data_IF_739841298151
#
_entry.id   IF_739841298151
#
_cell.length_a   1.000
_cell.length_b   1.000
_cell.length_c   1.000
_cell.angle_alpha   90.00
_cell.angle_beta   90.00
_cell.angle_gamma   90.00
#
_symmetry.space_group_name_H-M   'P 1'
#
loop_
_entity.id
_entity.type
_entity.pdbx_description
1 polymer ?
#
# COMPACT_ATOMS: atom_id res chain seq x y z
N UNK A 1 23.57 -7.53 28.18
CA UNK A 1 21.76 -7.95 27.71
C UNK A 1 21.71 -8.23 26.30
N UNK A 2 21.33 -8.90 25.62
CA UNK A 2 21.37 -9.31 24.24
C UNK A 2 20.12 -8.58 23.87
N UNK A 3 20.08 -7.15 23.30
CA UNK A 3 19.27 -6.26 23.12
C UNK A 3 18.61 -7.37 21.76
N UNK A 4 17.15 -7.96 21.61
CA UNK A 4 16.93 -8.71 20.68
C UNK A 4 16.73 -7.36 19.83
N UNK A 5 17.13 -7.09 18.91
CA UNK A 5 16.74 -6.33 17.42
C UNK A 5 15.66 -6.76 17.11
N UNK A 6 14.10 -6.53 17.43
CA UNK A 6 12.88 -6.48 16.96
C UNK A 6 13.33 -5.77 15.80
N UNK A 7 13.53 -7.59 14.56
CA UNK A 7 13.40 -7.11 13.49
C UNK A 7 12.58 -6.49 12.51
N UNK A 8 12.60 -5.49 12.68
CA UNK A 8 11.79 -4.12 11.84
C UNK A 8 11.55 -4.97 10.48
N UNK A 9 10.35 -5.37 10.10
CA UNK A 9 9.80 -5.54 8.65
C UNK A 9 9.71 -4.27 7.93
N UNK A 10 10.24 -5.05 6.65
CA UNK A 10 10.07 -3.78 5.11
C UNK A 10 8.92 -4.21 4.44
N UNK A 11 8.21 -3.54 4.14
CA UNK A 11 7.06 -3.74 2.80
C UNK A 11 8.32 -4.30 1.87
N UNK A 12 8.03 -4.88 0.85
CA UNK A 12 8.73 -5.43 -0.42
C UNK A 12 8.63 -3.93 -1.57
N UNK A 13 9.07 -3.84 -2.17
CA UNK A 13 9.68 -3.04 -2.95
C UNK A 13 8.50 -2.14 -4.40
N UNK A 14 7.76 -3.77 -4.49
CA UNK A 14 6.57 -3.98 -5.09
C UNK A 14 5.59 -2.98 -4.47
N UNK A 15 4.93 -3.74 -3.47
CA UNK A 15 3.87 -3.29 -2.20
C UNK A 15 4.54 -2.07 -2.03
N UNK A 16 5.55 -1.49 -1.73
CA UNK A 16 6.00 0.26 -1.45
C UNK A 16 5.50 1.21 -2.10
N UNK A 17 5.71 0.33 -3.61
CA UNK A 17 5.78 0.93 -5.30
C UNK A 17 4.17 1.17 -5.36
N UNK A 18 3.34 0.31 -5.37
CA UNK A 18 1.99 -0.11 -5.15
C UNK A 18 1.22 1.24 -4.31
N UNK A 19 1.71 1.27 -3.18
CA UNK A 19 1.08 2.02 -2.28
C UNK A 19 1.50 3.35 -2.72
N UNK A 20 2.43 4.01 -3.07
CA UNK A 20 2.93 5.16 -3.40
C UNK A 20 2.23 5.33 -4.62
N UNK A 21 2.27 4.62 -5.61
CA UNK A 21 1.59 5.12 -6.70
C UNK A 21 -0.14 5.46 -6.73
N UNK A 22 -1.14 4.45 -5.78
CA UNK A 22 -1.94 4.74 -5.82
C UNK A 22 -2.35 5.92 -4.29
N UNK A 23 -1.29 6.84 -3.62
CA UNK A 23 -1.27 7.44 -2.71
C UNK A 23 -1.07 9.05 -3.98
N UNK A 24 -0.18 8.82 -4.75
CA UNK A 24 0.09 9.48 -5.50
C UNK A 24 -0.88 10.47 -6.62
N UNK A 25 -2.44 9.80 -7.11
CA UNK A 25 -3.43 9.82 -7.06
C UNK A 25 -4.40 11.29 -6.57
N UNK A 26 -4.92 11.65 -7.40
CA UNK A 26 -5.90 12.72 -6.26
C UNK A 26 -6.75 12.38 -6.05
N UNK A 27 -7.49 12.87 -4.34
CA UNK A 27 -8.20 11.99 -3.54
C UNK A 27 -9.31 11.66 -4.03
N UNK A 28 -9.49 10.21 -3.79
CA UNK A 28 -10.99 9.80 -4.41
C UNK A 28 -10.73 9.29 -5.83
N UNK A 29 -9.61 9.56 -6.41
CA UNK A 29 -9.44 9.11 -7.82
C UNK A 29 -8.53 7.53 -7.66
N UNK A 30 -9.04 7.10 -8.63
CA UNK A 30 -7.96 5.38 -8.88
C UNK A 30 -6.60 5.83 -10.04
N UNK A 31 -6.01 5.57 -10.08
CA UNK A 31 -5.01 5.14 -11.35
C UNK A 31 -5.63 4.86 -12.48
N UNK A 32 -5.03 5.76 -13.26
CA UNK A 32 -5.55 5.02 -14.68
C UNK A 32 -4.73 3.57 -15.33
N UNK A 33 -5.44 2.98 -16.15
CA UNK A 33 -5.28 1.70 -16.43
C UNK A 33 -3.97 1.77 -17.62
N UNK A 34 -3.64 2.83 -17.84
CA UNK A 34 -2.41 2.94 -19.12
C UNK A 34 -1.35 3.10 -18.04
N UNK A 35 -1.64 4.03 -17.49
CA UNK A 35 -0.45 4.46 -15.68
C UNK A 35 0.19 3.13 -15.17
N UNK A 36 -1.04 2.34 -14.92
CA UNK A 36 -0.88 1.01 -14.07
C UNK A 36 -0.46 -0.23 -14.83
N UNK A 37 -0.87 -0.14 -15.96
CA UNK A 37 -0.26 -1.26 -17.20
C UNK A 37 1.83 -1.09 -17.53
N UNK A 38 1.49 0.60 -17.36
CA UNK A 38 2.73 0.92 -18.10
C UNK A 38 4.29 0.80 -16.50
N UNK A 39 3.42 1.41 -15.18
CA UNK A 39 4.15 1.28 -14.36
C UNK A 39 4.43 -0.45 -13.46
N UNK A 40 3.47 -1.00 -13.61
CA UNK A 40 3.75 -2.42 -12.84
C UNK A 40 3.19 -3.39 -13.80
N UNK A 41 2.73 -3.48 -15.41
CA UNK A 41 1.94 -4.67 -16.15
C UNK A 41 1.26 -4.94 -15.90
N UNK A 42 0.29 -4.37 -14.80
CA UNK A 42 -1.24 -4.92 -14.60
C UNK A 42 -1.80 -3.85 -14.79
N UNK A 43 -3.26 -4.35 -14.74
CA UNK A 43 -4.56 -3.18 -15.08
C UNK A 43 -5.30 -2.45 -13.90
N UNK A 44 -5.37 -1.95 -13.92
CA UNK A 44 -5.47 -0.83 -12.47
C UNK A 44 -6.66 -1.41 -11.40
N UNK A 45 -8.04 -2.51 -11.83
CA UNK A 45 -8.37 -3.71 -10.87
C UNK A 45 -7.50 -4.87 -10.34
N UNK A 46 -6.25 -4.92 -10.65
CA UNK A 46 -5.44 -5.91 -9.93
C UNK A 46 -4.65 -5.11 -9.11
N UNK A 47 -3.79 -3.64 -9.54
CA UNK A 47 -3.05 -2.60 -8.62
C UNK A 47 -4.25 -2.54 -7.53
N UNK A 48 -5.30 -2.10 -7.47
CA UNK A 48 -6.37 -1.59 -6.36
C UNK A 48 -6.50 -2.99 -5.43
N UNK A 49 -6.78 -4.42 -6.47
CA UNK A 49 -6.56 -5.30 -5.51
C UNK A 49 -5.60 -5.73 -4.88
N UNK A 50 -4.33 -5.05 -5.15
CA UNK A 50 -2.79 -5.64 -4.44
C UNK A 50 -2.93 -4.55 -3.42
N UNK A 51 -3.29 -3.65 -3.72
CA UNK A 51 -2.99 -2.25 -2.91
C UNK A 51 -3.77 -2.65 -1.45
N UNK A 52 -5.34 -3.21 -1.41
CA UNK A 52 -6.40 -3.74 -0.38
C UNK A 52 -5.61 -4.75 -0.04
N UNK A 53 -4.74 -5.68 -0.56
CA UNK A 53 -4.54 -7.09 0.28
C UNK A 53 -2.87 -6.72 0.85
N UNK A 54 -2.36 -5.65 0.79
CA UNK A 54 -1.36 -4.85 1.77
C UNK A 54 -1.87 -4.61 2.99
N UNK A 55 -2.63 -3.50 2.27
CA UNK A 55 -3.40 -2.90 3.91
C UNK A 55 -4.85 -4.43 4.47
N UNK A 56 -5.10 -4.83 4.33
CA UNK A 56 -5.39 -5.87 4.90
C UNK A 56 -4.36 -6.82 5.72
N UNK A 57 -3.49 -7.28 4.96
CA UNK A 57 -2.15 -7.91 5.37
C UNK A 57 -1.46 -7.65 6.69
N UNK A 58 -1.10 -6.10 6.78
CA UNK A 58 -0.64 -5.52 7.65
C UNK A 58 -1.57 -5.11 9.04
N UNK A 59 -2.89 -4.93 8.62
CA UNK A 59 -4.04 -5.03 9.54
C UNK A 59 -4.20 -6.55 10.17
N UNK A 60 -4.27 -7.15 9.60
CA UNK A 60 -4.19 -9.04 10.54
C UNK A 60 -2.78 -9.30 11.52
N UNK A 61 -1.70 -8.64 11.10
CA UNK A 61 -0.51 -9.38 11.03
C UNK A 61 0.10 -8.51 12.38
N UNK A 62 -0.40 -7.82 12.41
CA UNK A 62 0.51 -6.55 13.59
C UNK A 62 1.59 -6.85 13.14
N UNK A 63 2.54 -6.39 12.25
CA UNK A 63 3.76 -6.38 11.91
C UNK A 63 4.49 -5.16 12.40
N UNK A 64 5.65 -5.13 13.02
CA UNK A 64 6.54 -3.97 13.62
C UNK A 64 7.25 -3.64 11.97
N UNK A 65 6.53 -2.96 11.03
CA UNK A 65 7.08 -2.19 10.38
C UNK A 65 7.95 -1.16 10.81
N UNK A 66 8.69 -0.69 9.79
CA UNK A 66 9.59 0.63 9.89
C UNK A 66 8.74 1.79 9.61
N UNK A 67 8.87 2.80 10.23
CA UNK A 67 8.70 3.96 10.28
C UNK A 67 8.21 4.69 8.95
N UNK A 68 9.24 4.28 7.85
CA UNK A 68 8.79 5.06 7.00
C UNK A 68 7.46 3.85 6.25
N UNK A 69 7.46 2.83 5.98
CA UNK A 69 6.29 1.30 6.19
C UNK A 69 5.59 2.24 6.70
N UNK A 70 5.43 2.04 7.85
CA UNK A 70 4.01 2.48 8.70
C UNK A 70 3.57 3.67 8.44
N UNK A 71 4.52 4.87 8.42
CA UNK A 71 3.26 5.95 7.44
C UNK A 71 3.44 5.68 6.41
N UNK A 72 3.29 5.28 5.21
CA UNK A 72 3.14 4.74 4.24
C UNK A 72 1.79 4.27 4.22
N UNK A 73 1.80 3.45 4.60
CA UNK A 73 0.44 2.45 4.94
C UNK A 73 -0.73 3.29 5.75
N UNK A 74 -0.02 3.84 6.91
CA UNK A 74 -0.87 4.65 7.56
C UNK A 74 -1.61 5.91 6.68
N UNK A 75 -1.26 6.26 5.80
CA UNK A 75 -1.64 7.20 4.80
C UNK A 75 -2.75 6.71 3.53
N UNK A 76 -1.69 5.17 3.17
CA UNK A 76 -2.70 4.23 2.29
C UNK A 76 -4.10 4.10 3.11
N UNK A 77 -4.38 3.58 3.94
CA UNK A 77 -5.44 3.50 5.07
C UNK A 77 -6.35 4.73 4.96
N UNK A 78 -5.64 5.56 5.55
CA UNK A 78 -6.68 6.68 5.26
C UNK A 78 -7.07 7.26 4.15
N UNK A 79 -6.21 7.02 3.23
CA UNK A 79 -6.06 7.40 1.74
C UNK A 79 -7.97 6.66 1.12
N UNK A 80 -7.37 5.31 1.54
CA UNK A 80 -8.91 4.28 1.34
C UNK A 80 -10.37 4.26 1.74
N UNK A 81 -10.24 4.89 3.41
CA UNK A 81 -11.12 5.05 4.00
C UNK A 81 -12.13 6.20 3.53
N UNK A 82 -11.27 7.31 2.72
CA UNK A 82 -11.85 8.64 2.22
C UNK A 82 -12.63 8.04 0.52
N UNK A 83 -12.08 7.03 0.22
CA UNK A 83 -12.42 6.51 -1.10
C UNK A 83 -13.89 6.13 -1.16
N UNK A 84 -14.73 6.40 -2.27
CA UNK A 84 -15.94 6.05 -2.40
C UNK A 84 -16.09 4.45 -2.95
N UNK A 85 -16.22 3.41 -2.18
CA UNK A 85 -16.15 1.98 -2.93
C UNK A 85 -17.36 1.94 -3.89
N UNK A 86 -16.79 2.30 -5.08
CA UNK A 86 -17.82 1.43 -6.38
C UNK A 86 -16.91 0.00 -6.23
N UNK A 87 -18.71 -0.46 -6.13
CA UNK A 87 -19.02 -1.79 -5.94
C UNK A 87 -18.95 -1.80 -7.38
#
# INVERSE_FOLDING_TARGET
MLQERETTMHLDWYDRGILSFVLACAPGAEPSNDASLARFGITTPRVMRRFDAVLDAVRSHQFPLDDADLTLVHRAVDYRDHMPRTG
#
